data_IF_911379570759
#
_entry.id   IF_911379570759
#
_cell.length_a   1.000
_cell.length_b   1.000
_cell.length_c   1.000
_cell.angle_alpha   90.00
_cell.angle_beta   90.00
_cell.angle_gamma   90.00
#
_symmetry.space_group_name_H-M   'P 1'
#
loop_
_entity.id
_entity.type
_entity.pdbx_description
1 polymer ?
#
# COMPACT_ATOMS: atom_id res chain seq x y z
N UNK A 1 -2.64 7.78 -15.32
CA UNK A 1 -3.45 8.73 -14.35
C UNK A 1 -4.59 7.56 -14.14
N UNK A 2 -4.89 8.01 -12.52
CA UNK A 2 -5.74 7.48 -11.60
C UNK A 2 -7.01 8.97 -11.02
N UNK A 3 -8.08 8.88 -11.05
CA UNK A 3 -8.79 9.93 -10.53
C UNK A 3 -10.29 9.38 -9.78
N UNK A 4 -10.23 9.43 -8.07
CA UNK A 4 -11.72 9.01 -8.01
C UNK A 4 -11.71 9.32 -6.12
N UNK A 5 -12.61 9.02 -5.68
CA UNK A 5 -12.49 8.74 -4.10
C UNK A 5 -12.73 7.42 -3.82
N UNK A 6 -11.77 7.24 -2.76
CA UNK A 6 -11.63 5.79 -1.93
C UNK A 6 -11.34 5.88 -0.34
N UNK A 7 -11.17 5.09 0.36
CA UNK A 7 -10.70 5.21 1.20
C UNK A 7 -9.30 5.91 1.55
N UNK A 8 -9.46 6.52 3.06
CA UNK A 8 -8.18 7.88 3.07
C UNK A 8 -6.95 6.80 3.19
N UNK A 9 -7.01 5.62 4.43
CA UNK A 9 -5.95 4.58 4.48
C UNK A 9 -5.11 3.61 3.65
N UNK A 10 -5.85 3.80 2.11
CA UNK A 10 -5.49 2.88 1.09
C UNK A 10 -5.08 4.26 0.03
N UNK A 11 -4.96 5.60 0.39
CA UNK A 11 -4.69 6.41 -0.07
C UNK A 11 -3.23 6.73 0.31
N UNK A 12 -3.13 6.27 1.55
CA UNK A 12 -1.83 6.48 2.46
C UNK A 12 -0.73 5.62 2.04
N UNK A 13 -1.44 4.34 1.73
CA UNK A 13 -0.40 3.03 1.11
C UNK A 13 -0.43 2.92 -0.42
N UNK A 14 -0.77 4.16 -1.09
CA UNK A 14 -0.38 4.31 -2.81
C UNK A 14 0.48 5.73 -2.53
N UNK A 15 0.23 6.35 -1.32
CA UNK A 15 1.30 7.61 -1.18
C UNK A 15 2.84 6.53 -1.01
N UNK A 16 2.87 5.68 -0.14
CA UNK A 16 3.68 5.12 0.26
C UNK A 16 4.65 4.74 -0.72
N UNK A 17 4.31 3.95 -2.07
CA UNK A 17 4.30 3.37 -2.97
C UNK A 17 4.99 4.36 -3.98
N UNK A 18 4.73 5.47 -4.09
CA UNK A 18 4.32 6.45 -5.22
C UNK A 18 6.05 7.33 -4.53
N UNK A 19 6.31 7.43 -3.26
CA UNK A 19 7.06 7.82 -2.91
C UNK A 19 8.81 7.49 -2.97
N UNK A 20 8.50 5.46 -3.33
CA UNK A 20 9.91 5.21 -3.34
C UNK A 20 9.96 5.42 -5.10
N UNK A 21 8.97 4.91 -5.66
CA UNK A 21 9.13 5.52 -7.48
C UNK A 21 9.33 6.57 -8.10
N UNK A 22 9.08 7.70 -7.71
CA UNK A 22 9.02 9.11 -7.60
C UNK A 22 7.75 9.42 -8.33
N UNK A 23 6.98 9.33 -7.95
CA UNK A 23 5.51 9.39 -8.59
C UNK A 23 4.83 11.49 -8.14
N UNK A 24 3.79 11.33 -8.60
CA UNK A 24 2.73 12.83 -7.72
C UNK A 24 1.32 12.17 -7.80
N UNK A 25 0.89 12.63 -6.79
CA UNK A 25 -0.23 12.62 -5.76
C UNK A 25 -0.78 13.59 -4.98
N UNK A 26 -2.03 13.73 -4.72
CA UNK A 26 -2.86 14.74 -4.36
C UNK A 26 -4.13 14.33 -3.58
N UNK A 27 -4.20 14.31 -2.63
CA UNK A 27 -5.65 13.75 -1.88
C UNK A 27 -6.36 14.41 -0.75
N UNK A 28 -7.57 14.63 -0.73
CA UNK A 28 -8.32 14.98 0.04
C UNK A 28 -9.80 14.49 1.06
N UNK A 29 -9.50 14.87 2.62
CA UNK A 29 -10.37 14.13 3.02
C UNK A 29 -11.82 14.48 2.69
N UNK A 30 -12.81 13.28 2.26
CA UNK A 30 -14.32 12.98 2.28
C UNK A 30 -14.77 13.15 3.44
N UNK A 31 -15.65 14.51 4.12
CA UNK A 31 -16.46 14.24 5.13
C UNK A 31 -17.92 13.59 4.83
N UNK A 32 -18.87 13.09 5.40
CA UNK A 32 -20.09 12.60 4.88
C UNK A 32 -21.09 13.25 6.14
N UNK A 33 -20.71 13.53 7.54
CA UNK A 33 -21.06 13.66 8.19
C UNK A 33 -20.72 14.63 9.35
N UNK A 34 -21.47 15.26 10.16
CA UNK A 34 -20.59 15.49 11.89
C UNK A 34 -19.59 14.96 12.41
N UNK A 35 -19.78 13.69 12.70
CA UNK A 35 -19.52 12.61 13.65
C UNK A 35 -17.82 12.60 12.68
N UNK A 36 -17.99 12.15 11.48
CA UNK A 36 -16.54 12.05 11.12
C UNK A 36 -15.89 13.52 11.08
N UNK A 37 -15.80 14.75 10.75
CA UNK A 37 -15.72 16.04 11.49
C UNK A 37 -14.75 16.15 12.46
N UNK A 38 -15.92 15.78 13.77
CA UNK A 38 -15.76 15.33 15.09
C UNK A 38 -14.46 14.30 15.33
N UNK A 39 -14.33 13.59 14.52
CA UNK A 39 -13.32 12.32 14.94
C UNK A 39 -12.04 13.07 14.27
N UNK A 40 -12.30 13.75 12.64
CA UNK A 40 -10.75 13.98 12.54
C UNK A 40 -10.40 15.45 13.23
N UNK A 41 -11.06 16.54 13.95
CA UNK A 41 -10.70 17.15 14.84
C UNK A 41 -9.51 16.60 16.22
N UNK A 42 -10.50 15.62 17.12
CA UNK A 42 -9.93 14.62 17.37
C UNK A 42 -8.55 14.43 17.32
N UNK A 43 -8.36 14.09 16.20
CA UNK A 43 -7.04 13.74 15.37
C UNK A 43 -5.85 14.32 15.07
N UNK A 44 -6.56 15.78 15.22
CA UNK A 44 -5.64 16.68 15.12
C UNK A 44 -5.80 17.52 13.77
N UNK A 45 -7.02 17.17 13.35
CA UNK A 45 -7.17 17.95 11.88
C UNK A 45 -8.12 18.99 12.12
N UNK A 46 -7.58 20.18 11.49
CA UNK A 46 -7.99 21.27 11.58
C UNK A 46 -8.66 22.09 10.48
N UNK A 47 -7.71 21.89 9.75
CA UNK A 47 -8.28 22.02 8.49
C UNK A 47 -9.01 20.81 7.19
N UNK A 48 -10.80 21.42 7.23
CA UNK A 48 -11.32 19.69 6.42
C UNK A 48 -11.39 20.10 5.13
N UNK A 49 -10.80 21.04 4.52
CA UNK A 49 -10.36 21.24 3.15
C UNK A 49 -8.96 21.04 2.63
N UNK A 50 -8.29 20.73 2.96
CA UNK A 50 -7.06 20.63 2.92
C UNK A 50 -6.84 19.79 2.33
N UNK A 51 -6.02 20.16 0.76
CA UNK A 51 -5.19 19.03 0.01
C UNK A 51 -4.14 18.81 -0.01
N UNK A 52 -3.82 17.38 0.82
CA UNK A 52 -2.80 16.64 0.92
C UNK A 52 -1.79 16.74 -0.69
N UNK A 53 -0.28 17.08 -0.09
CA UNK A 53 0.49 16.53 -1.43
C UNK A 53 1.01 14.98 -0.85
N UNK A 54 2.23 14.46 -1.58
CA UNK A 54 2.39 13.24 -1.74
C UNK A 54 3.42 12.67 -0.55
N UNK A 55 4.06 14.06 0.03
CA UNK A 55 4.88 14.08 1.12
C UNK A 55 4.01 14.33 2.04
N UNK A 56 2.95 15.30 2.12
CA UNK A 56 2.00 15.34 3.61
C UNK A 56 1.36 13.79 3.90
N UNK A 57 1.42 12.53 2.96
CA UNK A 57 0.56 11.46 3.34
C UNK A 57 1.40 10.33 3.75
N UNK A 58 2.69 10.54 2.86
CA UNK A 58 3.89 9.34 3.40
C UNK A 58 5.32 10.37 3.43
N UNK A 59 6.00 10.36 4.13
CA UNK A 59 7.37 10.84 4.37
C UNK A 59 8.40 10.44 5.45
N UNK A 60 9.43 10.71 5.03
CA UNK A 60 10.41 10.48 5.50
C UNK A 60 11.35 8.98 4.85
N UNK A 61 12.06 8.00 5.36
CA UNK A 61 12.23 6.69 4.87
C UNK A 61 10.97 5.65 5.29
N UNK A 62 10.58 5.93 3.87
CA UNK A 62 9.40 4.59 3.53
C UNK A 62 9.87 3.27 2.84
N UNK A 63 9.19 2.52 3.28
CA UNK A 63 8.82 1.15 2.71
C UNK A 63 7.86 0.65 2.34
N UNK A 64 7.55 0.38 1.48
CA UNK A 64 6.60 -0.27 0.79
C UNK A 64 6.77 -1.97 0.25
N UNK A 65 5.98 -3.40 0.70
CA UNK A 65 5.86 -3.81 0.00
C UNK A 65 4.53 -4.91 -0.30
N UNK A 66 3.90 -5.20 -1.21
CA UNK A 66 3.15 -5.90 -1.61
C UNK A 66 3.14 -7.09 -1.97
N UNK A 67 2.19 -7.81 -1.78
CA UNK A 67 2.17 -9.67 -2.75
C UNK A 67 0.85 -9.77 -3.17
N UNK A 68 0.99 -10.33 -4.53
CA UNK A 68 -0.43 -10.76 -5.61
C UNK A 68 -1.19 -11.73 -4.48
N UNK A 69 -2.33 -11.09 -4.24
CA UNK A 69 -3.56 -12.37 -4.00
C UNK A 69 -3.58 -13.48 -4.99
N UNK A 70 -4.63 -12.59 -5.68
CA UNK A 70 -5.03 -12.72 -7.50
C UNK A 70 -4.44 -12.22 -8.33
N UNK A 71 -4.60 -12.47 -9.43
CA UNK A 71 -4.10 -12.08 -10.63
C UNK A 71 -4.32 -10.12 -11.11
N UNK A 72 -3.34 -9.72 -10.69
CA UNK A 72 -3.84 -7.72 -10.94
C UNK A 72 -2.62 -7.69 -11.76
N UNK A 73 -3.00 -6.11 -12.17
CA UNK A 73 -2.42 -5.73 -13.22
C UNK A 73 -0.89 -5.27 -12.99
N UNK A 74 -0.19 -5.33 -11.25
CA UNK A 74 1.25 -5.26 -11.00
C UNK A 74 1.59 -6.48 -10.52
N UNK A 75 1.10 -7.61 -9.99
CA UNK A 75 1.81 -8.65 -9.44
C UNK A 75 0.39 -10.11 -9.53
N UNK A 76 1.42 -11.30 -9.85
CA UNK A 76 0.77 -12.06 -10.36
C UNK A 76 0.05 -12.47 -8.97
N UNK A 77 -1.44 -13.31 -8.88
CA UNK A 77 -1.89 -14.04 -7.55
C UNK A 77 -0.63 -15.19 -7.40
N UNK A 78 -1.28 -15.51 -5.70
CA UNK A 78 -0.62 -16.90 -5.45
C UNK A 78 -0.73 -17.75 -6.94
N UNK A 79 -0.19 -19.00 -6.92
CA UNK A 79 -0.36 -20.21 -7.61
C UNK A 79 -0.05 -21.07 -6.82
N UNK A 80 -0.65 -22.20 -6.66
CA UNK A 80 -0.29 -23.83 -6.20
C UNK A 80 -0.15 -24.98 -7.42
N UNK A 81 0.98 -25.77 -7.17
CA UNK A 81 1.07 -26.55 -7.82
C UNK A 81 1.60 -27.64 -7.22
N UNK A 82 0.77 -28.99 -6.75
CA UNK A 82 1.12 -29.35 -5.73
C UNK A 82 1.71 -29.09 -4.79
N UNK A 83 2.80 -29.79 -3.66
CA UNK A 83 3.18 -29.57 -2.49
C UNK A 83 4.34 -28.01 -2.73
N UNK A 84 3.77 -27.28 -3.92
CA UNK A 84 4.53 -26.00 -3.80
C UNK A 84 3.85 -25.26 -4.13
N UNK A 85 3.54 -23.00 -3.53
CA UNK A 85 3.03 -22.54 -3.98
C UNK A 85 4.20 -21.35 -3.67
N UNK A 86 3.62 -20.58 -5.32
CA UNK A 86 4.50 -19.25 -5.69
C UNK A 86 3.59 -18.04 -5.45
N UNK A 87 4.19 -17.35 -4.75
CA UNK A 87 4.22 -15.98 -4.72
C UNK A 87 4.81 -14.35 -5.64
N UNK A 88 4.40 -13.93 -6.10
CA UNK A 88 5.06 -12.56 -6.59
C UNK A 88 4.58 -11.13 -5.72
N UNK A 89 5.99 -10.86 -5.16
CA UNK A 89 5.69 -9.72 -4.33
C UNK A 89 6.58 -8.59 -4.80
N UNK A 90 6.43 -7.31 -4.56
CA UNK A 90 7.41 -6.25 -5.10
C UNK A 90 7.66 -5.23 -3.56
N UNK A 91 9.03 -5.40 -3.51
CA UNK A 91 9.40 -4.35 -2.24
C UNK A 91 10.18 -3.07 -2.67
N UNK A 92 10.05 -2.01 -2.31
CA UNK A 92 10.16 -0.97 -2.47
C UNK A 92 10.79 0.35 -1.36
N UNK A 93 11.79 1.10 -1.62
CA UNK A 93 12.47 1.76 -0.65
C UNK A 93 12.63 3.57 -0.89
N UNK A 94 12.15 4.39 -0.18
CA UNK A 94 12.35 5.64 -0.71
C UNK A 94 13.85 5.79 -0.63
N UNK A 95 14.61 5.79 0.81
CA UNK A 95 15.89 6.86 0.66
C UNK A 95 16.36 5.90 -0.16
N UNK A 96 16.51 4.36 -0.97
CA UNK A 96 17.57 4.12 -1.92
C UNK A 96 17.26 3.64 -3.32
N UNK A 97 16.18 4.48 -3.53
CA UNK A 97 15.50 4.25 -4.65
C UNK A 97 14.90 3.33 -5.22
N UNK A 98 15.23 1.64 -4.72
CA UNK A 98 15.82 0.69 -4.18
C UNK A 98 14.26 -0.19 -4.75
N UNK A 99 13.87 -0.87 -6.27
CA UNK A 99 13.14 -1.63 -6.13
C UNK A 99 13.38 -3.47 -6.57
N UNK A 100 12.63 -4.18 -5.40
CA UNK A 100 13.04 -5.63 -5.95
C UNK A 100 11.47 -6.44 -6.14
N UNK A 101 11.58 -6.83 -7.47
CA UNK A 101 10.35 -7.73 -7.82
C UNK A 101 11.03 -9.39 -7.37
N UNK A 102 10.22 -10.20 -5.95
CA UNK A 102 10.32 -11.11 -5.66
C UNK A 102 9.49 -12.46 -6.09
N UNK A 103 9.94 -13.75 -6.37
CA UNK A 103 8.96 -14.43 -7.35
C UNK A 103 9.55 -15.78 -5.85
N UNK A 104 9.16 -16.43 -5.21
CA UNK A 104 8.77 -17.20 -4.04
C UNK A 104 8.16 -18.19 -3.93
N UNK A 105 8.95 -19.38 -3.92
CA UNK A 105 8.36 -20.79 -3.74
C UNK A 105 8.32 -21.16 -2.50
N UNK A 106 7.53 -21.64 -2.14
CA UNK A 106 7.10 -22.24 -1.10
C UNK A 106 7.13 -24.05 -0.88
N UNK A 107 7.69 -24.27 -0.48
CA UNK A 107 7.88 -25.73 -0.70
C UNK A 107 7.11 -26.44 1.01
N UNK A 108 5.84 -26.80 0.99
CA UNK A 108 4.94 -27.28 2.00
C UNK A 108 5.17 -28.60 2.38
N UNK A 109 6.00 -29.59 1.50
CA UNK A 109 6.38 -31.04 1.91
C UNK A 109 7.70 -30.68 3.21
N UNK A 110 8.18 -29.24 3.18
CA UNK A 110 9.31 -29.33 4.43
C UNK A 110 8.10 -27.78 5.17
N UNK A 111 7.75 -26.91 4.95
CA UNK A 111 7.04 -26.30 6.02
C UNK A 111 5.61 -26.74 6.30
N UNK A 112 5.35 -27.15 7.60
CA UNK A 112 4.37 -27.68 8.29
C UNK A 112 3.43 -25.84 8.52
N UNK A 113 2.00 -26.33 7.77
CA UNK A 113 1.03 -25.56 7.88
C UNK A 113 1.20 -24.77 9.44
N UNK A 114 0.92 -26.24 10.28
CA UNK A 114 0.91 -25.84 12.05
C UNK A 114 2.07 -24.63 12.42
N UNK A 115 3.15 -24.52 11.30
CA UNK A 115 4.04 -23.79 12.41
C UNK A 115 3.81 -21.78 11.97
N UNK A 116 2.50 -21.88 11.74
CA UNK A 116 2.15 -20.15 11.74
C UNK A 116 1.50 -19.53 13.10
#
# INVERSE_FOLDING_TARGET
MYLGSGGAPEGVLAAAALQCIGGQMQGKLLFRNDDERGRASKMGIEDFDRVYDLNDLASGDVIFAATGVTDGGLLRGVSRSGDHAETQTIIMRSMTGTVREITTRHDFSRKSIDDV
#
